data_IF_814978902013
#
_entry.id   IF_814978902013
#
_cell.length_a   1.000
_cell.length_b   1.000
_cell.length_c   1.000
_cell.angle_alpha   90.00
_cell.angle_beta   90.00
_cell.angle_gamma   90.00
#
_symmetry.space_group_name_H-M   'P 1'
#
loop_
_entity.id
_entity.type
_entity.pdbx_description
1 polymer ?
#
# COMPACT_ATOMS: atom_id res chain seq x y z
N UNK A 1 29.07 51.04 -15.99
CA UNK A 1 28.32 49.68 -15.98
C UNK A 1 28.60 48.56 -14.68
N UNK A 2 27.54 48.76 -14.10
CA UNK A 2 27.78 47.94 -12.95
C UNK A 2 26.15 47.73 -12.38
N UNK A 3 24.90 47.66 -13.16
CA UNK A 3 23.81 47.21 -13.24
C UNK A 3 23.15 45.95 -13.73
N UNK A 4 24.11 45.02 -13.77
CA UNK A 4 24.26 43.53 -14.72
C UNK A 4 24.31 42.34 -14.06
N UNK A 5 24.85 42.37 -12.96
CA UNK A 5 25.34 41.59 -12.14
C UNK A 5 24.62 40.70 -10.94
N UNK A 6 23.73 41.70 -10.66
CA UNK A 6 22.74 41.12 -9.34
C UNK A 6 21.19 40.42 -10.09
N UNK A 7 21.26 40.03 -10.91
CA UNK A 7 20.14 39.80 -11.61
C UNK A 7 20.24 38.07 -11.54
N UNK A 8 21.25 37.73 -11.79
CA UNK A 8 21.66 36.22 -12.58
C UNK A 8 22.31 35.09 -11.17
N UNK A 9 22.21 36.02 -10.26
CA UNK A 9 22.38 35.28 -8.93
C UNK A 9 20.93 34.63 -8.15
N UNK A 10 19.90 35.35 -8.11
CA UNK A 10 18.60 35.06 -7.64
C UNK A 10 17.78 34.19 -8.65
N UNK A 11 18.44 33.60 -10.30
CA UNK A 11 17.61 32.65 -10.44
C UNK A 11 18.07 31.17 -10.09
N UNK A 12 19.30 31.41 -9.86
CA UNK A 12 20.29 30.22 -9.05
C UNK A 12 19.67 29.81 -7.89
N UNK A 13 19.08 30.40 -7.05
CA UNK A 13 18.94 30.08 -5.82
C UNK A 13 17.42 29.21 -5.57
N UNK A 14 16.44 29.44 -6.53
CA UNK A 14 15.21 28.85 -6.38
C UNK A 14 15.39 27.58 -7.26
N UNK A 15 16.49 27.25 -7.71
CA UNK A 15 15.87 25.48 -8.27
C UNK A 15 16.65 24.80 -7.59
N UNK A 16 17.39 25.26 -5.82
CA UNK A 16 17.81 24.36 -5.35
C UNK A 16 16.73 23.54 -4.48
N UNK A 17 15.65 24.17 -4.41
CA UNK A 17 14.62 23.77 -3.10
C UNK A 17 13.59 22.76 -3.55
N UNK A 18 13.43 22.46 -5.00
CA UNK A 18 12.99 21.23 -5.21
C UNK A 18 13.42 20.15 -5.71
N UNK A 19 14.82 19.49 -5.54
CA UNK A 19 15.43 18.28 -5.78
C UNK A 19 15.88 17.77 -4.05
N UNK A 20 15.30 18.78 -3.13
CA UNK A 20 16.14 17.78 -1.69
C UNK A 20 14.79 16.51 -1.25
N UNK A 21 13.62 16.17 -1.59
CA UNK A 21 12.23 15.34 -1.38
C UNK A 21 12.45 14.11 -2.02
N UNK A 22 13.08 14.05 -3.41
CA UNK A 22 13.02 12.59 -3.77
C UNK A 22 13.74 11.81 -3.53
N UNK A 23 15.00 11.79 -3.22
CA UNK A 23 16.21 11.59 -2.55
C UNK A 23 16.10 10.92 -0.93
N UNK A 24 15.29 11.72 -0.33
CA UNK A 24 15.05 11.18 1.13
C UNK A 24 13.85 10.51 1.27
N UNK A 25 13.04 10.62 0.12
CA UNK A 25 11.86 9.67 0.06
C UNK A 25 12.21 8.81 -0.13
N UNK A 26 12.78 8.06 -1.25
CA UNK A 26 13.35 6.74 -2.00
C UNK A 26 14.08 6.32 -0.81
N UNK A 27 15.50 7.10 0.09
CA UNK A 27 15.88 6.94 1.36
C UNK A 27 15.03 5.90 2.74
N UNK A 28 14.24 6.70 2.49
CA UNK A 28 13.23 6.24 3.52
C UNK A 28 12.63 4.63 3.35
N UNK A 29 12.06 4.86 2.12
CA UNK A 29 11.21 3.68 1.50
C UNK A 29 12.00 2.53 1.41
N UNK A 30 13.35 2.92 0.87
CA UNK A 30 14.15 1.52 0.81
C UNK A 30 14.49 0.93 2.59
N UNK A 31 14.82 1.84 3.67
CA UNK A 31 15.06 1.53 4.72
C UNK A 31 14.21 0.91 5.46
N UNK A 32 13.08 1.67 5.48
CA UNK A 32 11.51 0.84 5.88
C UNK A 32 11.24 -0.89 5.12
N UNK A 33 11.56 -0.72 4.16
CA UNK A 33 11.90 -2.04 3.22
C UNK A 33 12.88 -3.09 4.12
N UNK A 34 14.05 -2.37 3.98
CA UNK A 34 15.02 -3.80 4.71
C UNK A 34 15.09 -3.74 6.46
N UNK A 35 14.00 -2.53 7.33
CA UNK A 35 14.06 -2.69 8.68
C UNK A 35 12.46 -3.95 8.77
N UNK A 36 11.64 -4.05 7.92
CA UNK A 36 10.45 -5.01 7.86
C UNK A 36 10.76 -6.02 7.13
N UNK A 37 11.63 -6.34 6.13
CA UNK A 37 11.37 -7.41 5.30
C UNK A 37 12.09 -8.88 6.09
N UNK A 38 11.06 -9.83 6.11
CA UNK A 38 11.17 -10.99 6.89
C UNK A 38 10.54 -11.28 8.54
N UNK A 39 10.35 -9.72 8.53
CA UNK A 39 9.79 -10.28 9.82
C UNK A 39 8.68 -10.70 9.85
N UNK A 40 7.88 -11.42 11.34
CA UNK A 40 6.44 -11.94 11.24
C UNK A 40 5.62 -10.69 11.40
N UNK A 41 4.33 -10.42 10.03
CA UNK A 41 3.51 -9.64 10.16
C UNK A 41 2.71 -9.85 11.31
N UNK A 42 2.68 -8.51 12.50
CA UNK A 42 1.82 -8.19 13.40
C UNK A 42 0.40 -8.83 13.76
N UNK A 43 0.21 -9.64 14.59
CA UNK A 43 -0.75 -10.27 15.19
C UNK A 43 -1.92 -9.51 15.00
N UNK A 44 -3.30 -9.44 14.46
CA UNK A 44 -4.94 -9.03 14.44
C UNK A 44 -5.91 -10.22 14.25
N UNK A 45 -6.66 -9.55 14.55
CA UNK A 45 -8.15 -10.22 14.74
C UNK A 45 -9.39 -8.86 13.97
N UNK A 46 -9.87 -8.70 12.61
CA UNK A 46 -10.65 -8.48 12.28
C UNK A 46 -12.15 -8.20 11.45
N UNK A 47 -13.32 -7.89 11.48
CA UNK A 47 -14.36 -8.49 10.85
C UNK A 47 -14.20 -7.35 9.67
N UNK A 48 -14.55 -8.29 8.47
CA UNK A 48 -14.51 -7.71 7.10
C UNK A 48 -16.06 -7.48 7.03
N UNK A 49 -16.44 -6.39 6.15
CA UNK A 49 -18.10 -6.16 5.92
C UNK A 49 -18.84 -7.20 5.74
N UNK A 50 -18.53 -8.32 4.92
CA UNK A 50 -19.16 -8.80 4.55
C UNK A 50 -19.39 -10.32 5.59
N UNK A 51 -19.12 -9.88 7.28
CA UNK A 51 -19.41 -10.49 8.97
C UNK A 51 -18.21 -11.44 9.03
N UNK A 52 -16.94 -11.50 8.40
CA UNK A 52 -16.44 -13.00 8.02
C UNK A 52 -15.00 -12.33 9.30
N UNK A 53 -14.94 -12.89 10.22
CA UNK A 53 -13.68 -12.63 11.01
C UNK A 53 -12.46 -13.56 10.27
N UNK A 54 -11.42 -12.57 10.11
CA UNK A 54 -10.05 -12.88 9.61
C UNK A 54 -8.99 -12.65 10.65
N UNK A 55 -7.81 -13.74 10.66
CA UNK A 55 -6.88 -13.23 11.59
C UNK A 55 -6.08 -13.22 10.75
N UNK A 56 -4.35 -13.46 11.40
CA UNK A 56 -3.11 -13.40 10.93
C UNK A 56 -2.95 -15.01 10.90
N UNK A 57 -3.32 -15.43 11.63
CA UNK A 57 -3.14 -17.12 11.24
C UNK A 57 -3.73 -17.57 9.91
N UNK A 58 -4.58 -17.02 9.26
CA UNK A 58 -4.93 -17.26 8.27
C UNK A 58 -3.82 -17.28 7.15
N UNK A 59 -3.10 -16.05 7.10
CA UNK A 59 -1.74 -16.15 6.37
C UNK A 59 -0.80 -16.90 6.14
N UNK A 60 -0.73 -17.79 6.89
CA UNK A 60 0.17 -19.24 6.75
C UNK A 60 -0.55 -19.95 6.05
N UNK A 61 0.48 -20.04 4.98
CA UNK A 61 0.35 -21.16 3.84
C UNK A 61 -0.01 -20.27 2.28
N UNK A 62 -0.16 -18.99 2.36
CA UNK A 62 -0.93 -18.22 1.26
C UNK A 62 0.16 -16.97 1.09
N UNK A 63 0.31 -16.67 0.39
CA UNK A 63 1.10 -14.93 -0.42
C UNK A 63 -0.53 -14.66 -0.43
N UNK A 64 -0.30 -13.22 0.53
CA UNK A 64 -1.43 -12.05 1.17
C UNK A 64 -0.89 -11.06 0.57
N UNK A 65 -1.47 -10.18 -0.08
CA UNK A 65 -1.89 -9.08 -0.09
C UNK A 65 -2.34 -8.10 0.71
N UNK A 66 -1.99 -7.21 1.66
CA UNK A 66 -2.77 -6.16 2.35
C UNK A 66 -2.76 -5.02 2.14
N UNK A 67 -3.52 -4.26 1.61
CA UNK A 67 -3.68 -3.02 1.13
C UNK A 67 -4.21 -2.01 2.64
N UNK A 68 -4.11 -0.67 2.81
CA UNK A 68 -4.75 0.52 3.40
C UNK A 68 -4.63 1.63 3.16
N UNK A 69 -6.14 2.03 3.21
CA UNK A 69 -6.78 2.98 2.86
C UNK A 69 -7.56 3.61 3.76
N UNK A 70 -8.52 5.15 3.13
CA UNK A 70 -9.42 5.63 3.78
C UNK A 70 -10.25 6.36 2.61
N UNK A 71 -11.15 7.36 2.57
CA UNK A 71 -11.97 7.64 1.35
C UNK A 71 -11.73 9.08 1.04
N UNK A 72 -11.34 9.78 1.63
CA UNK A 72 -10.58 10.78 1.24
C UNK A 72 -9.18 10.83 0.84
N UNK A 73 -8.26 10.12 0.88
CA UNK A 73 -7.41 9.69 0.62
C UNK A 73 -6.84 9.04 -1.33
N UNK A 74 -6.79 10.66 -1.78
CA UNK A 74 -7.17 10.74 -3.24
C UNK A 74 -5.81 9.81 -3.79
N UNK A 75 -4.69 9.31 -3.43
CA UNK A 75 -3.86 8.46 -3.94
C UNK A 75 -4.39 6.32 -3.88
N UNK A 76 -4.90 6.39 -2.46
CA UNK A 76 -5.63 5.33 -2.34
C UNK A 76 -6.40 5.09 -3.23
N UNK A 77 -7.78 6.09 -3.39
CA UNK A 77 -8.48 5.72 -4.65
C UNK A 77 -7.55 5.62 -5.70
N UNK A 78 -7.10 6.21 -6.39
CA UNK A 78 -6.58 6.22 -7.63
C UNK A 78 -6.06 4.73 -7.85
N UNK A 79 -5.88 3.63 -6.72
CA UNK A 79 -5.19 2.21 -7.03
C UNK A 79 -6.81 1.26 -6.74
N UNK A 80 -7.68 1.80 -6.15
CA UNK A 80 -8.97 0.84 -6.24
C UNK A 80 -8.80 -0.32 -7.80
N UNK A 81 -9.35 0.46 -8.81
CA UNK A 81 -9.13 -0.40 -10.37
C UNK A 81 -8.52 -1.07 -10.37
N UNK A 82 -6.97 -0.64 -10.18
CA UNK A 82 -5.51 -1.54 -10.31
C UNK A 82 -5.99 -2.42 -9.40
N UNK A 83 -5.85 -2.27 -8.13
CA UNK A 83 -6.12 -3.42 -7.00
C UNK A 83 -7.43 -4.46 -7.31
N UNK A 84 -8.68 -3.93 -7.90
CA UNK A 84 -9.60 -4.71 -8.25
C UNK A 84 -8.90 -5.59 -9.28
N UNK A 85 -8.14 -5.02 -10.17
CA UNK A 85 -7.73 -6.17 -11.19
C UNK A 85 -6.51 -7.62 -10.57
N UNK A 86 -5.70 -6.75 -10.02
CA UNK A 86 -4.81 -7.65 -9.56
C UNK A 86 -5.59 -8.60 -7.95
N UNK A 87 -6.38 -8.22 -7.71
CA UNK A 87 -7.72 -9.45 -6.66
C UNK A 87 -8.08 -10.13 -7.76
N UNK A 88 -8.49 -9.85 -9.13
CA UNK A 88 -9.71 -10.58 -9.49
C UNK A 88 -8.72 -12.02 -10.39
N UNK A 89 -7.76 -11.25 -10.16
CA UNK A 89 -6.80 -12.50 -11.40
C UNK A 89 -5.60 -13.60 -10.39
N UNK A 90 -6.12 -13.29 -8.73
CA UNK A 90 -5.32 -14.16 -8.13
C UNK A 90 -6.36 -14.98 -7.12
N UNK A 91 -7.29 -14.48 -7.42
CA UNK A 91 -8.87 -14.76 -5.89
C UNK A 91 -9.01 -16.36 -6.35
N UNK A 92 -8.78 -16.73 -7.20
CA UNK A 92 -9.22 -18.24 -7.38
C UNK A 92 -7.89 -19.43 -7.27
N UNK A 93 -6.49 -18.62 -6.85
CA UNK A 93 -5.63 -19.31 -6.32
C UNK A 93 -5.89 -19.65 -5.14
N UNK A 94 -5.41 -20.75 -4.69
CA UNK A 94 -5.73 -20.99 -3.03
C UNK A 94 -4.99 -20.54 -2.22
N UNK A 95 -3.67 -20.64 -2.66
CA UNK A 95 -2.20 -19.78 -1.93
C UNK A 95 -2.45 -18.63 -2.21
N UNK A 96 -2.96 -18.24 -2.72
CA UNK A 96 -3.70 -16.40 -2.41
C UNK A 96 -4.52 -15.88 -1.55
N UNK A 97 -4.56 -14.53 -1.10
CA UNK A 97 -5.15 -14.04 -0.35
C UNK A 97 -4.97 -12.13 -0.04
N UNK A 98 -6.32 -11.53 -0.26
CA UNK A 98 -6.45 -10.15 0.03
C UNK A 98 -6.93 -10.31 0.82
N UNK A 99 -6.64 -8.73 1.62
CA UNK A 99 -7.31 -8.37 3.11
C UNK A 99 -6.45 -6.98 2.44
N UNK A 100 -7.61 -5.84 2.66
CA UNK A 100 -7.52 -4.49 2.85
C UNK A 100 -8.41 -3.84 3.97
N UNK A 101 -7.78 -2.99 5.29
CA UNK A 101 -8.34 -2.41 6.22
C UNK A 101 -8.36 -0.94 5.75
N UNK A 102 -9.10 -0.13 6.55
CA UNK A 102 -9.68 0.74 6.29
C UNK A 102 -10.02 1.48 7.76
N UNK A 103 -9.73 2.65 7.89
CA UNK A 103 -9.89 3.79 9.17
C UNK A 103 -11.39 4.32 9.27
N UNK A 104 -12.25 4.08 8.23
CA UNK A 104 -13.14 4.43 8.14
C UNK A 104 -14.59 4.20 9.04
N UNK A 105 -15.47 4.47 9.47
CA UNK A 105 -16.64 4.25 10.38
C UNK A 105 -17.25 2.54 8.98
N UNK A 106 -17.49 2.02 9.75
CA UNK A 106 -18.82 0.75 8.10
C UNK A 106 -19.29 0.91 7.64
N UNK A 107 -20.07 1.89 7.74
CA UNK A 107 -20.76 2.39 6.58
C UNK A 107 -20.24 3.71 6.05
N UNK A 108 -19.58 3.97 6.34
CA UNK A 108 -18.64 5.19 5.14
C UNK A 108 -17.80 4.13 3.90
N UNK A 109 -17.18 2.65 4.88
CA UNK A 109 -16.27 1.99 4.39
C UNK A 109 -17.11 1.32 2.75
N UNK A 110 -18.45 1.54 3.56
CA UNK A 110 -19.85 0.21 2.45
C UNK A 110 -20.01 1.06 1.40
N UNK A 111 -20.09 2.45 1.77
CA UNK A 111 -20.54 3.43 0.91
C UNK A 111 -19.13 3.52 -0.22
N UNK A 112 -17.93 3.66 0.08
CA UNK A 112 -16.28 3.32 -0.70
C UNK A 112 -16.76 2.51 -1.37
N UNK A 113 -17.11 0.78 -0.87
CA UNK A 113 -17.10 -0.14 -1.77
C UNK A 113 -17.95 -0.16 -3.13
N UNK A 114 -19.22 0.30 -2.54
CA UNK A 114 -20.60 0.65 -3.40
C UNK A 114 -20.17 1.21 -4.58
N UNK A 115 -19.18 2.45 -4.01
CA UNK A 115 -18.80 3.39 -5.13
C UNK A 115 -18.14 2.69 -6.02
N UNK A 116 -16.95 2.20 -5.38
CA UNK A 116 -16.16 2.01 -6.32
C UNK A 116 -15.58 0.38 -6.93
N UNK A 117 -16.58 0.11 -6.47
CA UNK A 117 -17.25 -1.43 -7.16
C UNK A 117 -16.14 -2.65 -6.38
N UNK A 118 -15.35 -2.35 -5.13
CA UNK A 118 -14.25 -3.09 -4.29
C UNK A 118 -15.00 -4.42 -4.66
N UNK A 119 -13.59 -5.42 -4.75
CA UNK A 119 -14.58 -6.74 -4.83
C UNK A 119 -13.42 -7.56 -4.44
N UNK A 120 -12.55 -7.05 -3.56
CA UNK A 120 -11.92 -7.82 -2.54
C UNK A 120 -12.46 -7.58 -1.13
N UNK A 121 -11.92 -8.19 -0.16
CA UNK A 121 -12.56 -7.87 1.40
C UNK A 121 -12.10 -6.69 2.18
N UNK A 122 -12.80 -6.08 2.89
CA UNK A 122 -13.06 -4.55 3.59
C UNK A 122 -13.21 -4.81 4.93
N UNK A 123 -11.75 -4.66 5.78
CA UNK A 123 -11.90 -4.67 7.14
C UNK A 123 -12.40 -3.43 7.83
N UNK A 124 -13.19 -2.95 8.55
CA UNK A 124 -12.74 -1.55 9.10
C UNK A 124 -12.34 -1.93 10.56
N UNK A 125 -11.56 -0.80 10.77
CA UNK A 125 -10.64 -1.18 12.15
C UNK A 125 -10.49 0.19 12.76
N UNK A 126 -10.26 0.19 14.02
CA UNK A 126 -9.83 1.28 14.89
C UNK A 126 -8.95 2.10 14.01
N UNK A 127 -8.70 3.53 13.86
CA UNK A 127 -7.83 4.26 13.42
C UNK A 127 -6.20 3.93 13.88
N UNK A 128 -6.11 3.58 15.49
CA UNK A 128 -4.80 2.97 16.03
C UNK A 128 -4.57 2.02 14.98
N UNK A 129 -5.29 0.71 15.27
CA UNK A 129 -5.24 -0.14 14.93
C UNK A 129 -4.67 -0.33 13.38
N UNK A 130 -5.31 0.67 12.26
CA UNK A 130 -4.85 0.85 11.15
C UNK A 130 -3.53 1.28 11.01
N UNK A 131 -2.88 2.15 12.13
CA UNK A 131 -1.81 2.71 11.94
C UNK A 131 -0.61 1.61 12.32
N UNK A 132 -1.43 0.59 13.32
CA UNK A 132 -0.30 -0.36 14.26
C UNK A 132 0.24 -1.78 13.14
N UNK A 133 -1.20 -1.67 12.29
CA UNK A 133 -0.72 -3.02 11.27
C UNK A 133 -0.48 -2.33 9.57
N UNK A 134 -0.44 -0.82 9.59
CA UNK A 134 0.37 -0.34 8.18
C UNK A 134 1.98 -0.23 8.94
N UNK A 135 2.60 -0.21 10.19
CA UNK A 135 4.01 0.22 10.81
C UNK A 135 4.01 1.08 10.83
N UNK A 136 3.04 2.16 11.12
CA UNK A 136 2.76 4.00 11.32
C UNK A 136 3.30 4.45 10.11
N UNK A 137 3.02 3.84 9.03
CA UNK A 137 3.17 4.45 7.58
C UNK A 137 2.82 5.39 6.58
N UNK A 138 0.94 5.53 7.10
CA UNK A 138 -0.05 6.05 6.74
C UNK A 138 -0.41 5.69 5.32
N UNK A 139 -0.80 6.49 4.36
CA UNK A 139 -1.49 5.83 3.77
C UNK A 139 -1.67 6.51 2.11
N UNK A 140 -1.78 5.69 0.95
CA UNK A 140 -1.56 4.21 1.20
C UNK A 140 -0.65 3.64 1.47
N UNK A 141 -0.71 2.52 1.89
CA UNK A 141 0.29 1.50 2.49
C UNK A 141 -0.17 -0.10 1.93
N UNK A 142 1.41 -0.63 0.82
CA UNK A 142 0.66 -1.81 0.68
C UNK A 142 1.69 -2.70 1.06
N UNK A 143 1.37 -4.07 1.94
CA UNK A 143 2.47 -4.67 2.45
C UNK A 143 1.95 -6.57 1.63
N UNK A 144 3.20 -6.84 1.29
CA UNK A 144 2.61 -8.39 0.80
C UNK A 144 3.41 -9.43 1.64
N UNK A 145 3.23 -9.99 2.13
CA UNK A 145 3.60 -11.48 3.39
C UNK A 145 3.76 -12.62 2.27
N UNK A 146 4.81 -13.21 2.41
CA UNK A 146 5.03 -14.57 2.46
C UNK A 146 4.01 -15.98 3.13
N UNK A 147 4.35 -17.00 2.19
CA UNK A 147 3.44 -18.53 2.84
C UNK A 147 4.12 -18.83 4.21
N UNK A 148 5.10 -17.99 4.83
CA UNK A 148 5.51 -17.95 6.29
C UNK A 148 4.81 -17.49 7.39
N UNK A 149 3.86 -16.30 6.60
CA UNK A 149 3.72 -15.06 7.41
C UNK A 149 4.59 -13.85 7.45
N UNK A 150 5.67 -14.18 6.90
CA UNK A 150 6.62 -12.95 6.88
C UNK A 150 6.55 -11.81 5.78
N UNK A 151 6.74 -10.53 6.25
CA UNK A 151 6.57 -9.05 5.43
C UNK A 151 7.68 -9.22 3.94
N UNK A 152 7.34 -9.61 2.79
CA UNK A 152 7.99 -9.44 2.07
C UNK A 152 8.29 -8.60 0.93
N UNK A 153 7.46 -7.64 0.95
CA UNK A 153 7.00 -6.48 0.39
C UNK A 153 6.53 -5.07 1.01
N UNK A 154 6.78 -3.93 1.56
CA UNK A 154 6.62 -2.66 1.92
C UNK A 154 6.31 -1.75 1.37
N UNK A 155 5.41 -0.84 0.47
CA UNK A 155 4.91 0.43 0.38
C UNK A 155 4.34 1.55 0.43
N UNK A 156 4.87 2.63 1.13
CA UNK A 156 3.77 3.42 1.80
C UNK A 156 3.71 4.72 0.42
N UNK A 157 2.97 5.52 0.45
CA UNK A 157 2.33 6.03 0.01
C UNK A 157 2.20 5.94 -1.64
N UNK A 158 1.47 6.73 -2.43
CA UNK A 158 1.03 6.32 -3.37
C UNK A 158 0.57 7.10 -4.75
N UNK A 159 0.12 7.07 -6.28
CA UNK A 159 -0.03 7.83 -6.96
C UNK A 159 -0.82 8.49 -7.48
N UNK A 160 -1.54 9.04 -7.92
CA UNK A 160 -2.65 9.94 -9.00
C UNK A 160 -2.63 9.88 -10.22
N UNK A 161 -1.35 9.34 -10.60
CA UNK A 161 -1.14 9.42 -12.34
C UNK A 161 -1.63 8.22 -12.47
N UNK A 162 -2.58 7.75 -13.78
CA UNK A 162 -2.56 6.33 -13.77
C UNK A 162 -1.74 5.78 -14.24
N UNK A 163 -0.42 5.72 -14.79
CA UNK A 163 0.59 5.58 -15.34
C UNK A 163 1.55 4.88 -14.38
N UNK A 164 1.81 5.76 -13.46
CA UNK A 164 2.47 5.54 -12.21
C UNK A 164 1.76 4.40 -11.46
N UNK A 165 0.51 4.88 -11.12
CA UNK A 165 -0.13 3.45 -10.05
C UNK A 165 0.35 2.34 -11.05
N UNK A 166 -0.21 2.24 -12.42
CA UNK A 166 -0.04 0.49 -13.23
C UNK A 166 1.34 0.48 -13.10
N UNK A 167 2.48 0.92 -13.24
CA UNK A 167 3.52 0.53 -12.92
C UNK A 167 3.58 -0.31 -11.47
N UNK A 168 3.53 0.56 -10.63
CA UNK A 168 3.47 0.16 -9.45
C UNK A 168 2.53 -0.93 -9.03
N UNK A 169 1.53 -1.49 -9.09
CA UNK A 169 0.72 -2.19 -9.56
C UNK A 169 1.10 -3.86 -10.51
N UNK A 170 2.02 -3.18 -11.21
CA UNK A 170 3.15 -4.32 -11.89
C UNK A 170 4.36 -5.06 -10.61
N UNK A 171 4.68 -3.88 -10.57
CA UNK A 171 5.58 -4.50 -9.20
C UNK A 171 4.97 -5.62 -8.31
N UNK A 172 3.65 -5.20 -7.47
CA UNK A 172 2.89 -6.19 -6.98
C UNK A 172 2.49 -7.36 -7.81
N UNK A 173 2.23 -7.59 -8.60
CA UNK A 173 1.63 -8.76 -9.07
C UNK A 173 2.97 -9.72 -9.60
N UNK A 174 4.25 -8.84 -9.55
CA UNK A 174 5.54 -9.34 -10.25
C UNK A 174 6.03 -10.62 -8.93
N UNK A 175 5.81 -10.04 -7.88
CA UNK A 175 6.53 -10.24 -6.29
C UNK A 175 5.26 -11.61 -5.96
N UNK A 176 3.90 -10.99 -6.07
CA UNK A 176 2.98 -12.15 -5.78
C UNK A 176 2.98 -13.14 -6.76
N UNK A 177 3.58 -13.21 -8.27
CA UNK A 177 3.98 -14.76 -8.85
C UNK A 177 5.40 -15.17 -8.25
N UNK A 178 6.38 -14.49 -7.70
CA UNK A 178 7.72 -14.75 -7.60
C UNK A 178 7.83 -15.50 -6.28
N UNK A 179 6.82 -15.06 -5.21
CA UNK A 179 6.15 -15.99 -4.04
C UNK A 179 5.46 -16.60 -4.22
N UNK A 180 4.67 -16.91 -5.22
CA UNK A 180 3.63 -18.03 -5.25
C UNK A 180 4.40 -19.27 -5.74
N UNK A 181 5.23 -18.94 -7.08
CA UNK A 181 6.01 -19.91 -7.23
C UNK A 181 7.09 -21.14 -6.50
N UNK A 182 7.63 -19.90 -5.22
CA UNK A 182 8.42 -20.79 -4.16
C UNK A 182 7.56 -22.04 -3.28
N UNK A 183 8.46 -23.04 -3.24
CA UNK A 183 8.06 -24.16 -2.90
C UNK A 183 7.97 -24.10 -1.80
N UNK A 184 7.84 -24.35 -0.74
CA UNK A 184 8.37 -24.14 0.66
C UNK A 184 8.67 -25.90 0.89
#
# INVERSE_FOLDING_TARGET
MRKSILLLTIIYSTCLFSQIDLAGYIQKQDSLFQLNTGKQYPAFTAVSLDGKTITEKELTGKVTIINFWFQYCEPCVAEFDALNYLYRKFKDNPAFRFISFTSDAPNDASETVDKYKLSFPVCPVSKQECYRLNLNQGFPTTVIIDKAGRMAFLKSGGYTEKDMVLKEIAIYEQKIKDLLEIQQ
#
